data_IF_091985842936
#
_entry.id   IF_091985842936
#
_cell.length_a   1.000
_cell.length_b   1.000
_cell.length_c   1.000
_cell.angle_alpha   90.00
_cell.angle_beta   90.00
_cell.angle_gamma   90.00
#
_symmetry.space_group_name_H-M   'P 1'
#
loop_
_entity.id
_entity.type
_entity.pdbx_description
1 polymer ?
#
# COMPACT_ATOMS: atom_id res chain seq x y z
N UNK A 1 -12.05 -3.58 -13.37
CA UNK A 1 -11.12 -2.66 -12.63
C UNK A 1 -10.21 -3.65 -11.22
N UNK A 2 -11.16 -3.72 -10.60
CA UNK A 2 -10.99 -4.20 -9.30
C UNK A 2 -9.54 -5.42 -9.19
N UNK A 3 -8.87 -6.38 -9.95
CA UNK A 3 -8.62 -7.68 -9.93
C UNK A 3 -7.06 -6.97 -10.36
N UNK A 4 -6.59 -5.92 -10.73
CA UNK A 4 -5.34 -5.13 -11.03
C UNK A 4 -4.18 -5.24 -9.68
N UNK A 5 -4.88 -4.65 -8.89
CA UNK A 5 -4.34 -4.30 -7.55
C UNK A 5 -4.42 -5.23 -6.02
N UNK A 6 -4.74 -6.11 -6.30
CA UNK A 6 -4.87 -7.40 -5.41
C UNK A 6 -3.24 -8.24 -4.81
N UNK A 7 -3.10 -8.40 -3.85
CA UNK A 7 -1.78 -9.34 -3.79
C UNK A 7 -1.84 -10.50 -4.40
N UNK A 8 -0.68 -10.71 -4.91
CA UNK A 8 -0.56 -12.07 -5.76
C UNK A 8 1.32 -12.03 -5.32
N UNK A 9 1.48 -13.12 -5.41
CA UNK A 9 2.61 -13.91 -5.37
C UNK A 9 3.76 -13.58 -6.66
N UNK A 10 4.40 -13.17 -6.26
CA UNK A 10 5.50 -12.71 -7.46
C UNK A 10 6.63 -13.79 -8.00
N UNK A 11 6.37 -13.36 -9.46
CA UNK A 11 7.11 -14.80 -9.98
C UNK A 11 8.52 -13.88 -10.28
N UNK A 12 9.42 -15.04 -10.00
CA UNK A 12 10.99 -14.77 -10.66
C UNK A 12 10.99 -13.70 -11.70
N UNK A 13 10.51 -14.21 -12.62
CA UNK A 13 10.53 -12.92 -13.67
C UNK A 13 9.84 -11.70 -13.41
N UNK A 14 9.02 -11.80 -12.99
CA UNK A 14 8.07 -10.58 -12.08
C UNK A 14 8.61 -9.50 -11.36
N UNK A 15 10.10 -10.40 -10.19
CA UNK A 15 11.01 -9.88 -9.94
C UNK A 15 11.23 -8.99 -10.70
N UNK A 16 12.31 -9.67 -11.31
CA UNK A 16 13.36 -9.26 -12.26
C UNK A 16 12.83 -8.05 -12.63
N UNK A 17 11.82 -8.13 -13.33
CA UNK A 17 11.38 -6.65 -14.30
C UNK A 17 10.63 -5.66 -13.34
N UNK A 18 10.23 -6.21 -12.03
CA UNK A 18 9.66 -5.12 -11.01
C UNK A 18 11.31 -4.30 -10.50
N UNK A 19 12.06 -5.07 -10.33
CA UNK A 19 13.52 -4.33 -9.99
C UNK A 19 14.18 -3.83 -11.22
N UNK A 20 13.89 -4.06 -12.14
CA UNK A 20 14.53 -3.01 -13.86
C UNK A 20 14.02 -1.84 -13.40
N UNK A 21 12.06 -1.89 -13.35
CA UNK A 21 11.23 -0.68 -13.43
C UNK A 21 11.60 0.61 -12.00
N UNK A 22 11.99 -0.39 -11.39
CA UNK A 22 11.91 0.04 -10.37
C UNK A 22 13.50 1.43 -10.14
N UNK A 23 14.25 0.24 -10.37
CA UNK A 23 15.80 0.93 -10.74
C UNK A 23 15.72 2.28 -11.68
N UNK A 24 14.90 2.39 -12.97
CA UNK A 24 14.63 2.95 -14.01
C UNK A 24 13.95 4.45 -13.07
N UNK A 25 13.10 4.29 -12.54
CA UNK A 25 12.26 5.25 -12.09
C UNK A 25 12.96 6.02 -10.90
N UNK A 26 13.64 4.95 -9.57
CA UNK A 26 14.72 5.94 -8.78
C UNK A 26 16.09 6.69 -9.51
N UNK A 27 16.35 5.76 -10.36
CA UNK A 27 17.18 7.00 -11.36
C UNK A 27 17.06 8.18 -11.90
N UNK A 28 15.57 8.09 -12.60
CA UNK A 28 15.15 9.12 -13.16
C UNK A 28 14.26 10.18 -12.44
N UNK A 29 14.13 9.53 -11.18
CA UNK A 29 13.55 10.55 -9.92
C UNK A 29 14.82 11.15 -9.62
N UNK A 30 16.17 10.57 -9.58
CA UNK A 30 17.38 11.71 -8.68
C UNK A 30 17.94 12.48 -9.84
N UNK A 31 17.53 11.89 -10.95
CA UNK A 31 17.92 13.27 -11.71
C UNK A 31 17.11 14.21 -11.72
N UNK A 32 16.00 14.36 -11.78
CA UNK A 32 15.02 14.60 -11.72
C UNK A 32 14.84 16.04 -10.31
N UNK A 33 15.48 14.95 -8.84
CA UNK A 33 15.57 16.14 -7.73
C UNK A 33 16.79 16.90 -8.32
N UNK A 34 18.04 16.40 -8.86
CA UNK A 34 19.22 17.38 -9.16
C UNK A 34 19.09 18.99 -9.74
N UNK A 35 17.31 18.91 -10.61
CA UNK A 35 17.10 19.65 -11.30
C UNK A 35 16.50 20.60 -10.34
N UNK A 36 15.91 20.53 -9.56
CA UNK A 36 14.72 21.14 -8.43
C UNK A 36 15.86 22.42 -7.43
N UNK A 37 15.63 23.37 -8.03
CA UNK A 37 16.96 24.34 -7.60
C UNK A 37 15.19 25.40 -6.47
N UNK A 38 14.72 24.30 -5.51
CA UNK A 38 13.83 24.88 -4.21
C UNK A 38 14.73 25.46 -3.13
N UNK A 39 13.80 26.33 -2.27
CA UNK A 39 14.27 26.38 -1.33
C UNK A 39 13.95 25.44 -0.28
N UNK A 40 14.33 24.68 0.37
CA UNK A 40 13.72 23.98 1.45
C UNK A 40 12.77 24.25 2.58
N UNK A 41 12.08 23.64 2.62
CA UNK A 41 10.84 24.62 3.60
C UNK A 41 9.93 23.68 4.44
N UNK A 42 10.04 23.51 5.53
CA UNK A 42 9.00 23.52 6.02
C UNK A 42 7.94 23.34 6.97
N UNK A 43 6.95 22.63 6.59
CA UNK A 43 5.37 23.53 6.58
C UNK A 43 4.79 22.32 8.32
N UNK A 44 4.74 22.87 9.34
CA UNK A 44 3.84 22.10 10.24
C UNK A 44 2.29 22.31 10.23
N UNK A 45 1.61 21.31 10.33
CA UNK A 45 0.24 21.78 10.35
C UNK A 45 -0.41 21.02 11.85
N UNK A 46 -0.48 22.16 12.24
CA UNK A 46 -1.11 21.83 13.95
C UNK A 46 -2.66 20.92 13.87
N UNK A 47 -3.08 20.44 12.93
CA UNK A 47 -3.80 19.93 12.33
C UNK A 47 -3.89 18.60 12.16
N UNK A 48 -3.55 18.15 13.34
CA UNK A 48 -3.81 16.73 13.51
C UNK A 48 -5.00 15.69 14.13
N UNK A 49 -5.98 16.35 13.81
CA UNK A 49 -7.70 16.17 14.32
C UNK A 49 -8.10 15.51 13.16
N UNK A 50 -8.90 14.53 12.82
CA UNK A 50 -9.78 14.33 11.85
C UNK A 50 -10.93 13.51 12.68
N UNK A 51 -12.09 14.85 12.03
CA UNK A 51 -13.36 13.83 12.41
C UNK A 51 -13.83 12.31 12.76
N UNK A 52 -14.22 11.97 13.87
CA UNK A 52 -15.24 10.79 13.74
C UNK A 52 -15.98 10.87 12.93
N UNK A 53 -15.89 10.01 11.80
CA UNK A 53 -17.03 9.18 11.36
C UNK A 53 -17.84 8.19 11.69
N UNK A 54 -18.79 7.72 11.48
CA UNK A 54 -19.72 6.89 11.73
C UNK A 54 -18.89 5.53 11.93
N UNK A 55 -18.72 5.22 13.58
CA UNK A 55 -18.08 3.71 13.94
C UNK A 55 -18.87 2.70 13.30
N UNK A 56 -18.22 1.57 12.79
CA UNK A 56 -19.02 0.51 12.27
C UNK A 56 -19.62 0.48 10.51
N UNK A 57 -19.33 1.72 10.29
CA UNK A 57 -19.75 2.38 8.13
C UNK A 57 -18.38 1.91 7.72
N UNK A 58 -18.44 0.89 6.90
CA UNK A 58 -17.29 0.44 6.07
C UNK A 58 -17.46 0.87 4.54
N UNK A 59 -16.48 1.01 4.14
CA UNK A 59 -16.97 1.98 2.33
C UNK A 59 -16.82 0.15 1.49
N UNK A 60 -17.94 -0.20 1.45
CA UNK A 60 -18.41 -1.57 0.81
C UNK A 60 -16.28 -1.90 -0.33
N UNK A 61 -16.43 -1.14 -0.91
CA UNK A 61 -14.66 -0.92 -1.64
C UNK A 61 -13.84 -1.58 -1.32
N UNK A 62 -13.07 -1.09 0.09
CA UNK A 62 -12.24 -1.05 1.10
C UNK A 62 -12.52 -2.49 1.30
N UNK A 63 -13.91 -3.06 2.36
CA UNK A 63 -13.83 -4.59 2.57
C UNK A 63 -13.81 -5.46 1.88
N UNK A 64 -14.02 -5.45 -0.01
CA UNK A 64 -14.07 -6.60 -0.63
C UNK A 64 -12.35 -6.21 -0.85
N UNK A 65 -11.86 -5.48 -0.82
CA UNK A 65 -10.26 -4.80 -1.34
C UNK A 65 -9.74 -5.62 0.05
N UNK A 66 -9.90 -5.94 1.08
CA UNK A 66 -9.26 -6.33 2.44
C UNK A 66 -9.44 -7.31 2.37
N UNK A 67 -10.56 -8.38 2.34
CA UNK A 67 -10.81 -9.78 1.86
C UNK A 67 -10.60 -10.10 0.50
N UNK A 68 -10.34 -9.82 -0.36
CA UNK A 68 -9.56 -10.45 -1.66
C UNK A 68 -8.11 -10.22 -1.64
N UNK A 69 -7.29 -9.61 -0.48
CA UNK A 69 -6.28 -9.96 0.08
C UNK A 69 -5.72 -10.39 0.72
N UNK A 70 -6.55 -10.61 1.14
CA UNK A 70 -6.35 -12.14 2.69
C UNK A 70 -5.83 -13.34 2.26
N UNK A 71 -5.02 -13.84 2.60
CA UNK A 71 -4.80 -15.30 2.28
C UNK A 71 -5.48 -16.38 2.61
N UNK A 72 -6.21 -16.27 3.62
CA UNK A 72 -7.12 -17.41 4.08
C UNK A 72 -8.61 -16.25 4.79
N UNK A 73 -9.63 -16.71 3.80
CA UNK A 73 -11.13 -15.78 4.50
C UNK A 73 -11.79 -17.51 4.66
N UNK A 74 -12.40 -17.48 5.67
CA UNK A 74 -13.68 -17.53 6.41
C UNK A 74 -14.56 -17.05 6.57
N UNK A 75 -15.63 -17.27 5.99
CA UNK A 75 -17.15 -16.79 6.21
C UNK A 75 -16.89 -15.12 5.54
N UNK A 76 -16.93 -13.92 6.71
CA UNK A 76 -16.34 -12.81 6.82
C UNK A 76 -15.59 -12.52 7.58
N UNK A 77 -14.77 -13.78 7.97
CA UNK A 77 -13.35 -13.37 9.21
C UNK A 77 -12.11 -13.99 8.23
N UNK A 78 -11.29 -12.91 8.63
CA UNK A 78 -9.45 -13.48 7.65
C UNK A 78 -9.18 -14.02 8.79
N UNK A 79 -8.59 -15.32 8.12
CA UNK A 79 -8.01 -16.38 9.55
C UNK A 79 -6.56 -16.49 9.57
N UNK A 80 -5.96 -15.99 10.08
CA UNK A 80 -4.53 -16.18 10.43
C UNK A 80 -4.42 -17.47 11.29
N UNK A 81 -3.14 -18.27 10.74
CA UNK A 81 -2.52 -19.37 11.87
C UNK A 81 -2.53 -18.65 13.57
N UNK A 82 -3.06 -19.80 14.40
CA UNK A 82 -2.68 -19.47 15.64
C UNK A 82 -1.46 -19.36 16.29
N UNK A 83 -0.89 -18.29 16.44
CA UNK A 83 0.43 -18.13 17.04
C UNK A 83 1.35 -17.24 15.84
N UNK A 84 1.08 -16.74 14.88
CA UNK A 84 1.77 -16.68 13.91
C UNK A 84 2.26 -15.12 13.94
N UNK A 85 1.81 -14.34 14.65
CA UNK A 85 1.76 -12.85 15.35
C UNK A 85 2.61 -13.17 16.13
N UNK A 86 2.78 -14.07 17.42
CA UNK A 86 3.94 -14.33 18.22
C UNK A 86 5.09 -13.99 17.68
N UNK A 87 5.69 -13.30 18.13
CA UNK A 87 7.82 -13.81 17.93
C UNK A 87 8.44 -14.31 18.75
#
# INVERSE_FOLDING_TARGET
MANEMTWHEVTEKEREEIRKKAKELLDGFSVKLEKINGKESHFENDKGIRNQGRPWETLQEFRETTMSNAPFVENEFLVAEKGSWKK
#
